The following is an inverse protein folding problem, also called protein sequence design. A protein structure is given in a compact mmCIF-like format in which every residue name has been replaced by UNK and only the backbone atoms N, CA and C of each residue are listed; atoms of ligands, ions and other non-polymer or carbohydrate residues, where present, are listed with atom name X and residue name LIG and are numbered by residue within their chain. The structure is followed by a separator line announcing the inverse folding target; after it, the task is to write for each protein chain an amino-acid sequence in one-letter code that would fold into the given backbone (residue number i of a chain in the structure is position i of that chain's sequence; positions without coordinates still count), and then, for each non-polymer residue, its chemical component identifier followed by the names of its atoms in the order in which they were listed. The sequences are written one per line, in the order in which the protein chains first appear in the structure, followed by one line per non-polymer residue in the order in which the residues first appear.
data_IF_547149171897
#
_entry.id   IF_547149171897
#
_cell.length_a   1.000
_cell.length_b   1.000
_cell.length_c   1.000
_cell.angle_alpha   90.00
_cell.angle_beta   90.00
_cell.angle_gamma   90.00
#
_symmetry.space_group_name_H-M   'P 1'
#
loop_
_entity.id
_entity.type
_entity.pdbx_description
1 polymer ?
#
# COMPACT_ATOMS: atom_id res chain seq x y z
N UNK A 1 -25.82 26.56 -45.84
CA UNK A 1 -24.74 26.14 -45.51
C UNK A 1 -23.56 26.65 -45.18
N UNK A 2 -22.97 27.10 -44.08
CA UNK A 2 -23.12 25.97 -43.04
C UNK A 2 -22.63 26.50 -41.47
N UNK A 3 -22.99 26.50 -40.26
CA UNK A 3 -21.37 27.18 -39.39
C UNK A 3 -23.40 26.16 -37.95
N UNK A 4 -22.52 25.80 -37.19
CA UNK A 4 -23.68 24.97 -36.04
C UNK A 4 -22.65 25.98 -35.37
N UNK A 5 -23.46 26.48 -34.23
CA UNK A 5 -22.94 27.08 -33.34
C UNK A 5 -23.31 26.53 -32.04
N UNK A 6 -22.23 25.85 -31.40
CA UNK A 6 -21.74 25.11 -29.92
C UNK A 6 -23.43 25.70 -28.81
N UNK A 7 -23.73 24.70 -28.78
CA UNK A 7 -25.17 25.53 -27.50
C UNK A 7 -24.33 25.34 -25.96
N UNK A 8 -24.67 26.23 -25.35
CA UNK A 8 -25.12 27.16 -24.49
C UNK A 8 -25.18 26.38 -22.72
N UNK A 9 -24.01 27.19 -22.36
CA UNK A 9 -23.29 26.93 -21.26
C UNK A 9 -24.08 26.80 -19.54
N UNK A 10 -25.28 27.56 -19.78
CA UNK A 10 -26.12 27.64 -18.69
C UNK A 10 -26.88 26.59 -18.36
N UNK A 11 -27.57 25.74 -19.37
CA UNK A 11 -28.62 24.83 -19.19
C UNK A 11 -27.34 23.42 -18.61
N UNK A 12 -26.56 23.54 -18.67
CA UNK A 12 -25.20 23.00 -17.84
C UNK A 12 -25.39 22.66 -17.03
N UNK A 13 -25.61 23.75 -15.71
CA UNK A 13 -25.32 23.84 -14.34
C UNK A 13 -25.95 23.33 -13.73
N UNK A 14 -27.76 23.15 -14.40
CA UNK A 14 -28.79 22.03 -14.08
C UNK A 14 -28.57 21.08 -14.64
N UNK A 15 -28.48 20.91 -15.85
CA UNK A 15 -28.23 19.60 -16.43
C UNK A 15 -27.19 18.70 -15.87
N UNK A 16 -25.71 19.04 -15.63
CA UNK A 16 -24.26 18.48 -14.47
C UNK A 16 -25.44 18.38 -13.19
N UNK A 17 -25.91 19.23 -12.58
CA UNK A 17 -26.54 18.70 -11.31
C UNK A 17 -27.73 17.02 -11.75
N UNK A 18 -28.18 17.45 -12.84
CA UNK A 18 -29.48 16.28 -13.51
C UNK A 18 -28.30 14.75 -13.39
N UNK A 19 -27.29 14.91 -14.29
CA UNK A 19 -27.04 13.84 -15.22
C UNK A 19 -25.73 13.15 -14.27
N UNK A 20 -25.46 13.44 -13.05
CA UNK A 20 -24.71 12.94 -12.05
C UNK A 20 -25.83 12.00 -10.97
N UNK A 21 -26.78 12.43 -10.67
CA UNK A 21 -27.60 12.34 -9.34
C UNK A 21 -29.08 11.27 -9.82
N UNK A 22 -29.46 11.18 -11.54
CA UNK A 22 -30.23 10.54 -11.87
C UNK A 22 -30.01 8.36 -11.66
N UNK A 23 -28.76 8.00 -11.80
CA UNK A 23 -28.19 6.96 -12.23
C UNK A 23 -27.47 6.32 -11.03
N UNK A 24 -28.58 5.77 -10.11
CA UNK A 24 -28.10 5.28 -8.58
C UNK A 24 -29.58 4.74 -8.10
N UNK A 25 -30.33 3.75 -8.55
CA UNK A 25 -31.36 3.53 -7.83
C UNK A 25 -31.60 2.23 -8.77
N UNK A 26 -31.72 1.26 -9.05
CA UNK A 26 -31.94 -0.25 -9.12
C UNK A 26 -30.87 -1.40 -8.99
N UNK A 27 -31.40 -2.56 -8.76
CA UNK A 27 -30.60 -3.55 -7.83
C UNK A 27 -30.58 -4.92 -8.80
N UNK A 28 -29.70 -5.35 -8.52
CA UNK A 28 -29.51 -7.25 -8.98
C UNK A 28 -28.33 -7.05 -10.66
N UNK A 29 -27.53 -8.26 -10.66
CA UNK A 29 -27.60 -9.85 -9.82
C UNK A 29 -26.61 -10.51 -10.07
N UNK A 30 -26.04 -11.63 -9.22
CA UNK A 30 -24.95 -12.46 -9.20
C UNK A 30 -24.55 -13.34 -10.30
N UNK A 31 -23.71 -14.03 -10.20
CA UNK A 31 -23.09 -15.14 -10.78
C UNK A 31 -21.82 -15.69 -10.79
N UNK A 32 -21.92 -17.02 -10.86
CA UNK A 32 -20.82 -17.77 -10.65
C UNK A 32 -19.91 -18.85 -11.95
N UNK A 33 -19.13 -19.24 -11.82
CA UNK A 33 -17.73 -19.90 -11.26
C UNK A 33 -17.00 -20.61 -12.47
N UNK A 34 -15.33 -21.11 -11.95
CA UNK A 34 -14.49 -21.52 -11.09
C UNK A 34 -13.02 -21.60 -11.19
N UNK A 35 -12.27 -22.24 -11.07
CA UNK A 35 -10.54 -21.80 -11.30
C UNK A 35 -9.68 -22.38 -12.39
N UNK A 36 -8.67 -22.21 -12.64
CA UNK A 36 -7.18 -23.18 -13.02
C UNK A 36 -6.13 -22.11 -13.09
N UNK A 37 -5.11 -22.22 -13.03
CA UNK A 37 -4.15 -23.33 -12.53
C UNK A 37 -2.77 -22.90 -11.43
N UNK A 38 -2.40 -23.66 -11.19
CA UNK A 38 -0.66 -24.12 -10.15
C UNK A 38 0.38 -24.41 -11.02
N UNK A 39 1.49 -23.34 -11.33
CA UNK A 39 2.67 -24.39 -11.70
C UNK A 39 4.10 -23.68 -10.73
N UNK A 40 5.21 -24.56 -10.56
CA UNK A 40 6.10 -24.58 -9.58
C UNK A 40 7.44 -24.32 -10.28
N UNK A 41 8.28 -23.23 -9.89
CA UNK A 41 9.66 -23.17 -10.26
C UNK A 41 10.51 -22.95 -9.03
N UNK A 42 11.63 -23.29 -9.05
CA UNK A 42 12.73 -22.93 -8.13
C UNK A 42 13.29 -21.63 -8.16
N UNK A 43 13.97 -20.74 -6.84
CA UNK A 43 14.27 -19.79 -6.87
C UNK A 43 15.73 -19.43 -7.21
N UNK A 44 15.92 -18.21 -7.95
CA UNK A 44 17.53 -17.72 -8.37
C UNK A 44 18.12 -16.75 -7.49
N UNK A 45 18.78 -15.68 -7.01
CA UNK A 45 19.68 -15.44 -6.28
C UNK A 45 19.20 -13.45 -6.65
N UNK A 46 17.74 -13.32 -5.70
CA UNK A 46 17.42 -11.62 -5.89
C UNK A 46 18.97 -10.51 -5.03
N UNK A 47 19.65 -9.99 -5.83
CA UNK A 47 20.40 -8.99 -5.71
C UNK A 47 20.47 -7.83 -6.29
N UNK A 48 19.52 -6.98 -6.61
CA UNK A 48 19.70 -5.46 -6.72
C UNK A 48 18.56 -4.99 -6.64
N UNK A 49 18.88 -3.80 -6.10
CA UNK A 49 17.82 -2.90 -5.15
C UNK A 49 17.75 -1.94 -5.83
N UNK A 50 16.01 -1.64 -5.91
CA UNK A 50 15.64 -0.55 -7.47
C UNK A 50 15.55 0.84 -6.85
N UNK A 51 16.21 1.79 -7.20
CA UNK A 51 16.35 3.10 -6.35
C UNK A 51 15.48 3.72 -6.89
N UNK A 52 13.97 3.73 -6.08
CA UNK A 52 13.08 4.11 -6.16
C UNK A 52 13.27 6.24 -6.76
N UNK A 53 13.27 6.48 -7.86
CA UNK A 53 13.47 7.37 -8.47
C UNK A 53 12.06 7.88 -8.47
N UNK A 54 11.13 9.21 -7.54
CA UNK A 54 10.17 9.08 -7.69
C UNK A 54 9.54 10.19 -8.71
N UNK A 55 10.47 10.17 -9.73
CA UNK A 55 10.37 11.45 -10.80
C UNK A 55 9.32 11.03 -11.56
N UNK A 56 8.26 11.71 -11.56
CA UNK A 56 7.66 11.58 -12.44
C UNK A 56 7.08 10.55 -13.77
N UNK A 57 5.52 10.34 -13.16
CA UNK A 57 4.43 9.58 -13.54
C UNK A 57 2.94 10.39 -13.50
N UNK A 58 2.80 11.82 -13.82
CA UNK A 58 2.49 12.35 -13.27
C UNK A 58 1.29 12.46 -15.11
N UNK A 59 -0.11 11.84 -15.10
CA UNK A 59 -0.25 11.30 -16.51
C UNK A 59 -0.94 13.09 -16.61
N UNK A 60 -1.13 13.53 -18.18
CA UNK A 60 -1.38 15.09 -18.35
C UNK A 60 -2.80 15.20 -17.71
N UNK A 61 -3.04 16.53 -17.34
CA UNK A 61 -4.39 16.83 -17.24
C UNK A 61 -5.25 16.44 -17.87
N UNK A 62 -6.16 15.80 -18.02
CA UNK A 62 -7.55 15.97 -19.07
C UNK A 62 -8.41 17.03 -19.23
N UNK A 63 -8.86 17.75 -20.66
CA UNK A 63 -9.47 18.60 -20.25
C UNK A 63 -11.14 18.48 -19.97
N UNK A 64 -11.03 17.08 -19.53
CA UNK A 64 -12.35 16.49 -18.84
C UNK A 64 -12.31 17.29 -17.25
N UNK A 65 -10.84 17.01 -17.16
CA UNK A 65 -10.63 16.90 -15.53
C UNK A 65 -10.85 18.50 -14.80
N UNK A 66 -10.21 19.32 -16.28
CA UNK A 66 -10.71 20.93 -16.22
C UNK A 66 -11.61 21.40 -15.77
N UNK A 67 -12.96 20.73 -16.44
CA UNK A 67 -14.07 21.02 -16.44
C UNK A 67 -14.57 20.33 -15.11
N UNK A 68 -14.53 19.36 -14.71
CA UNK A 68 -14.90 19.13 -13.54
C UNK A 68 -14.56 19.94 -12.25
N UNK A 69 -12.92 20.39 -12.37
CA UNK A 69 -12.66 21.03 -11.53
C UNK A 69 -13.37 22.29 -11.64
N UNK A 70 -13.85 22.99 -12.91
CA UNK A 70 -14.40 24.03 -13.08
C UNK A 70 -16.01 24.04 -12.03
N UNK A 71 -16.26 22.92 -12.56
CA UNK A 71 -17.60 22.69 -11.34
C UNK A 71 -17.62 22.87 -9.86
N UNK A 72 -16.65 21.99 -9.75
CA UNK A 72 -15.76 22.46 -7.99
C UNK A 72 -15.75 23.47 -7.77
N UNK A 73 -15.50 24.19 -8.31
CA UNK A 73 -15.11 25.73 -8.03
C UNK A 73 -16.02 26.29 -8.01
N UNK A 74 -16.99 26.46 -8.97
CA UNK A 74 -18.14 27.01 -9.14
C UNK A 74 -19.09 26.49 -7.73
N UNK A 75 -19.31 25.35 -7.73
CA UNK A 75 -19.85 25.07 -6.01
C UNK A 75 -19.15 25.11 -4.69
N UNK A 76 -17.91 26.20 -4.68
CA UNK A 76 -17.26 26.73 -3.80
C UNK A 76 -17.78 28.47 -3.78
N UNK A 77 -18.51 28.79 -5.03
CA UNK A 77 -18.64 30.11 -4.96
C UNK A 77 -20.39 30.51 -4.08
N UNK A 78 -20.95 29.37 -4.94
CA UNK A 78 -22.20 29.12 -4.18
C UNK A 78 -22.24 28.70 -3.03
N UNK A 79 -21.44 28.29 -2.56
CA UNK A 79 -21.21 28.18 -0.79
C UNK A 79 -20.62 29.79 0.17
N UNK A 80 -20.09 30.81 -0.87
CA UNK A 80 -19.55 31.79 -0.14
C UNK A 80 -20.27 33.13 -0.42
N UNK A 81 -21.57 33.18 -1.44
CA UNK A 81 -22.13 33.57 -1.80
C UNK A 81 -22.82 34.55 -0.78
N UNK A 82 -23.28 36.16 -0.63
CA UNK A 82 -23.62 36.59 0.55
C UNK A 82 -25.33 36.89 0.02
N UNK A 83 -26.19 36.85 1.01
CA UNK A 83 -27.58 36.74 1.02
C UNK A 83 -27.74 38.59 -0.30
N UNK A 84 -28.82 38.30 -0.70
CA UNK A 84 -28.90 39.48 -1.78
C UNK A 84 -28.49 39.60 -3.43
N UNK A 85 -28.74 40.53 -3.94
CA UNK A 85 -28.40 40.84 -5.66
C UNK A 85 -27.07 41.40 -5.31
N UNK A 86 -25.92 40.63 -5.95
CA UNK A 86 -24.65 41.34 -6.07
C UNK A 86 -23.99 40.88 -7.14
N UNK A 87 -22.81 41.05 -7.07
CA UNK A 87 -22.04 40.30 -8.44
C UNK A 87 -22.03 38.51 -8.96
N UNK A 88 -22.09 37.41 -7.71
CA UNK A 88 -22.69 36.81 -8.46
C UNK A 88 -23.97 36.19 -9.58
N UNK A 89 -24.92 37.13 -8.93
CA UNK A 89 -26.22 36.85 -9.46
C UNK A 89 -26.62 37.72 -10.91
N UNK A 90 -25.51 38.95 -10.65
CA UNK A 90 -25.41 39.59 -12.16
C UNK A 90 -24.68 38.85 -13.33
N UNK A 91 -23.93 38.01 -12.69
CA UNK A 91 -22.41 37.29 -13.79
C UNK A 91 -23.16 35.89 -14.26
N UNK A 92 -23.99 35.02 -13.04
CA UNK A 92 -24.76 34.05 -12.98
C UNK A 92 -26.33 34.50 -14.38
N UNK A 93 -26.64 35.62 -14.24
CA UNK A 93 -27.64 35.83 -15.22
C UNK A 93 -27.07 36.44 -16.46
N UNK A 94 -25.62 36.97 -16.33
CA UNK A 94 -24.89 37.07 -18.15
C UNK A 94 -24.90 35.93 -18.73
N UNK A 95 -24.35 34.53 -17.78
CA UNK A 95 -23.95 33.44 -17.78
C UNK A 95 -24.89 32.92 -18.51
N UNK A 96 -26.25 32.79 -18.12
CA UNK A 96 -27.55 32.38 -18.36
C UNK A 96 -28.29 32.85 -20.32
N UNK A 97 -27.85 34.28 -20.02
CA UNK A 97 -27.79 35.08 -21.47
C UNK A 97 -26.89 34.27 -22.55
N UNK A 98 -26.27 33.52 -22.27
CA UNK A 98 -25.12 32.64 -23.31
C UNK A 98 -23.87 32.75 -23.17
N UNK A 99 -23.28 34.14 -22.45
CA UNK A 99 -21.92 34.27 -22.49
C UNK A 99 -21.74 35.23 -21.24
N UNK A 100 -20.08 35.61 -21.05
CA UNK A 100 -19.92 36.91 -20.46
C UNK A 100 -19.23 37.70 -20.72
N UNK A 101 -20.26 38.99 -21.30
CA UNK A 101 -19.72 39.83 -22.09
C UNK A 101 -20.39 41.56 -21.34
N UNK A 102 -19.84 42.22 -22.01
CA UNK A 102 -20.21 43.77 -21.95
C UNK A 102 -21.62 44.14 -22.32
N UNK A 103 -22.45 43.31 -22.91
CA UNK A 103 -23.66 43.18 -23.36
C UNK A 103 -24.59 42.57 -22.60
N UNK A 104 -24.50 41.27 -21.98
CA UNK A 104 -25.18 40.42 -21.03
C UNK A 104 -24.51 41.15 -19.47
N UNK A 105 -23.28 41.57 -19.50
CA UNK A 105 -23.24 42.06 -18.20
C UNK A 105 -24.27 42.99 -17.44
N UNK A 106 -24.07 43.40 -18.72
CA UNK A 106 -24.96 45.36 -18.87
C UNK A 106 -26.49 45.11 -18.84
N UNK A 107 -26.76 43.64 -19.55
CA UNK A 107 -28.11 43.40 -19.41
C UNK A 107 -29.05 43.18 -17.97
N UNK A 108 -28.33 42.10 -17.53
CA UNK A 108 -28.00 41.41 -16.23
C UNK A 108 -28.17 42.37 -15.14
N UNK A 109 -27.35 43.20 -15.52
CA UNK A 109 -27.50 44.43 -13.81
C UNK A 109 -28.19 45.53 -14.40
N UNK A 110 -28.88 45.83 -15.74
CA UNK A 110 -30.24 46.62 -15.82
C UNK A 110 -31.68 46.18 -15.36
N UNK A 111 -31.70 45.05 -15.67
CA UNK A 111 -33.08 43.54 -15.11
C UNK A 111 -33.25 43.85 -13.60
N UNK A 112 -31.79 43.15 -13.49
CA UNK A 112 -31.20 43.01 -11.68
C UNK A 112 -31.63 44.25 -10.83
N UNK A 113 -31.25 45.58 -11.23
CA UNK A 113 -31.23 46.53 -10.65
C UNK A 113 -32.79 47.35 -9.98
N UNK A 114 -33.66 47.20 -10.41
CA UNK A 114 -35.03 47.06 -10.31
C UNK A 114 -35.62 46.31 -9.22
N UNK A 115 -34.92 45.52 -9.32
CA UNK A 115 -35.52 44.46 -7.85
C UNK A 115 -34.56 45.04 -6.52
N UNK A 116 -33.11 45.62 -6.22
CA UNK A 116 -32.57 45.43 -5.29
C UNK A 116 -32.36 46.68 -4.96
N UNK A 117 -32.59 48.00 -4.34
CA UNK A 117 -32.01 49.34 -4.86
C UNK A 117 -30.53 50.20 -4.59
N UNK A 118 -30.00 48.87 -3.65
CA UNK A 118 -28.57 49.10 -3.70
C UNK A 118 -27.75 48.38 -4.67
N UNK A 119 -28.58 47.47 -5.76
CA UNK A 119 -27.24 47.33 -6.75
C UNK A 119 -26.72 48.21 -7.31
N UNK A 120 -25.40 48.42 -7.21
CA UNK A 120 -24.64 49.29 -7.96
C UNK A 120 -23.11 49.12 -8.19
N UNK A 121 -22.81 49.85 -9.14
CA UNK A 121 -21.01 49.26 -9.69
C UNK A 121 -20.23 49.25 -8.41
N UNK A 122 -20.24 50.21 -7.08
CA UNK A 122 -19.28 49.31 -6.20
C UNK A 122 -19.48 48.38 -5.70
N UNK A 123 -21.12 48.00 -5.13
CA UNK A 123 -21.40 46.71 -4.52
C UNK A 123 -20.54 45.59 -5.25
N UNK A 124 -21.40 45.81 -6.72
CA UNK A 124 -20.58 44.45 -7.97
C UNK A 124 -18.91 44.40 -7.75
N UNK A 125 -18.23 45.48 -7.82
CA UNK A 125 -16.81 45.60 -7.65
C UNK A 125 -15.86 45.42 -6.55
N UNK A 126 -17.27 45.12 -5.61
CA UNK A 126 -16.16 45.12 -4.27
C UNK A 126 -16.91 43.09 -3.83
N UNK A 127 -18.02 42.61 -3.78
CA UNK A 127 -17.97 41.48 -3.73
C UNK A 127 -17.32 40.42 -4.66
N UNK A 128 -17.52 41.30 -6.16
CA UNK A 128 -16.86 40.31 -7.28
C UNK A 128 -14.99 40.39 -6.98
N UNK A 129 -14.69 41.38 -6.24
CA UNK A 129 -13.33 41.54 -5.55
C UNK A 129 -13.06 40.36 -4.43
N UNK A 130 -14.20 39.88 -3.89
CA UNK A 130 -14.42 39.51 -2.30
C UNK A 130 -14.07 37.92 -2.85
N UNK A 131 -15.16 37.67 -3.89
CA UNK A 131 -14.93 36.01 -4.48
C UNK A 131 -13.95 35.65 -5.42
N UNK A 132 -13.40 36.48 -6.02
CA UNK A 132 -11.83 36.81 -6.28
C UNK A 132 -10.56 36.15 -5.47
N UNK A 133 -10.85 36.46 -4.23
CA UNK A 133 -9.57 36.78 -3.28
C UNK A 133 -9.72 35.41 -2.88
N UNK A 134 -11.28 34.91 -2.45
CA UNK A 134 -11.24 34.02 -1.19
C UNK A 134 -11.18 32.54 -2.28
N UNK A 135 -11.57 32.61 -3.94
CA UNK A 135 -11.29 31.61 -4.45
C UNK A 135 -9.55 31.32 -4.45
N UNK A 136 -8.76 32.30 -4.64
CA UNK A 136 -7.28 32.25 -4.06
C UNK A 136 -6.70 31.67 -3.36
N UNK A 137 -7.51 32.15 -2.29
CA UNK A 137 -6.65 31.55 -0.65
C UNK A 137 -7.35 30.36 -0.59
N UNK A 138 -8.68 29.84 -1.00
CA UNK A 138 -9.03 28.32 -1.13
C UNK A 138 -8.20 27.19 -1.51
N UNK A 139 -7.68 28.11 -3.05
CA UNK A 139 -6.89 26.85 -3.93
C UNK A 139 -5.26 26.91 -3.38
N UNK A 140 -4.72 28.23 -2.49
CA UNK A 140 -3.68 28.28 -2.16
C UNK A 140 -3.82 26.87 -1.06
N UNK A 141 -4.56 27.24 0.08
CA UNK A 141 -5.18 26.32 1.05
C UNK A 141 -5.16 24.89 0.78
N UNK A 142 -6.18 24.26 -0.47
CA UNK A 142 -5.68 23.09 -0.84
C UNK A 142 -4.58 22.65 -1.64
N UNK A 143 -3.80 24.04 -2.24
CA UNK A 143 -1.96 22.98 -2.34
C UNK A 143 -1.30 23.29 -1.55
N UNK A 144 -1.23 23.98 -0.62
CA UNK A 144 -0.49 24.11 0.56
C UNK A 144 -0.96 22.58 1.53
N UNK A 145 -2.58 22.01 1.92
CA UNK A 145 -2.29 20.79 2.41
C UNK A 145 -2.19 19.60 1.42
N UNK A 146 -2.19 19.64 0.05
CA UNK A 146 -1.75 18.83 -0.55
C UNK A 146 -0.57 18.56 -0.65
N UNK A 147 0.26 19.67 -0.62
CA UNK A 147 1.47 19.71 -0.30
C UNK A 147 2.10 19.16 0.85
N UNK A 148 1.63 18.96 1.72
CA UNK A 148 1.63 18.34 3.30
C UNK A 148 1.32 17.05 2.98
N UNK A 149 0.13 17.07 2.79
CA UNK A 149 -0.48 15.17 2.23
C UNK A 149 0.92 14.66 1.59
N UNK A 150 1.77 15.39 0.28
CA UNK A 150 2.62 14.74 -0.28
C UNK A 150 4.22 14.42 0.22
N UNK A 151 4.69 15.56 1.29
CA UNK A 151 5.90 15.02 2.05
C UNK A 151 5.33 13.90 2.69
N UNK A 152 3.64 14.11 4.12
CA UNK A 152 4.40 13.53 4.42
C UNK A 152 4.33 12.10 4.40
N UNK A 153 3.54 11.41 3.01
CA UNK A 153 3.54 9.66 2.09
C UNK A 153 4.77 9.69 1.79
N UNK A 154 5.91 10.95 1.11
CA UNK A 154 7.39 10.65 0.85
C UNK A 154 8.21 10.41 2.14
N UNK A 155 7.76 11.05 2.92
CA UNK A 155 8.36 10.86 4.75
C UNK A 155 8.22 9.09 4.87
N UNK A 156 7.00 8.68 5.58
CA UNK A 156 6.63 7.11 5.30
C UNK A 156 7.40 6.00 4.27
N UNK A 157 7.23 6.64 3.56
CA UNK A 157 7.85 5.77 2.22
C UNK A 157 9.27 5.78 2.29
N UNK A 158 9.81 6.58 2.97
CA UNK A 158 11.74 6.62 3.57
C UNK A 158 11.61 5.71 4.44
N UNK A 159 10.57 5.77 5.91
CA UNK A 159 10.46 5.41 6.57
C UNK A 159 10.22 3.99 6.67
N UNK A 160 9.51 3.42 6.28
CA UNK A 160 9.03 1.89 5.85
C UNK A 160 10.33 1.00 5.29
N UNK A 161 10.79 2.13 4.44
CA UNK A 161 11.86 1.63 3.85
C UNK A 161 13.02 0.98 4.39
N UNK A 162 13.27 1.53 5.43
CA UNK A 162 14.40 1.41 6.53
C UNK A 162 14.14 0.47 7.29
N UNK A 163 13.38 0.82 7.59
CA UNK A 163 12.54 -0.77 8.72
C UNK A 163 12.61 -1.74 7.82
N UNK A 164 11.79 -1.82 6.27
CA UNK A 164 12.38 -3.22 6.22
C UNK A 164 13.61 -3.36 6.12
N UNK A 165 14.54 -2.38 5.65
CA UNK A 165 16.24 -2.94 5.24
C UNK A 165 16.72 -3.48 6.69
N UNK A 166 16.36 -2.88 7.83
CA UNK A 166 16.83 -2.97 9.13
C UNK A 166 16.13 -4.29 9.52
N UNK A 167 15.13 -4.67 9.10
CA UNK A 167 14.74 -6.62 9.06
C UNK A 167 15.06 -7.64 8.13
N UNK A 168 15.37 -7.00 6.91
CA UNK A 168 15.99 -8.13 6.20
C UNK A 168 17.33 -7.68 6.60
N UNK A 169 18.86 -7.25 7.29
CA UNK A 169 19.58 -7.69 7.67
C UNK A 169 19.43 -8.27 9.35
N UNK A 170 18.49 -8.68 10.39
CA UNK A 170 18.30 -8.93 10.93
C UNK A 170 17.79 -10.36 10.96
N UNK A 171 17.14 -10.44 9.81
CA UNK A 171 16.51 -11.90 9.25
C UNK A 171 18.66 -12.35 8.73
N UNK A 172 19.12 -11.76 7.69
CA UNK A 172 20.12 -12.50 7.37
C UNK A 172 20.94 -12.99 8.46
N UNK A 173 21.19 -11.84 9.39
CA UNK A 173 21.96 -12.47 10.71
C UNK A 173 21.61 -13.98 10.94
N UNK A 174 20.53 -13.95 11.20
CA UNK A 174 19.56 -15.03 11.95
C UNK A 174 19.97 -16.31 11.11
N UNK A 175 20.03 -16.00 9.73
CA UNK A 175 20.16 -17.10 8.99
C UNK A 175 21.37 -17.35 9.16
N UNK A 176 22.60 -16.82 9.08
CA UNK A 176 24.29 -17.13 9.19
C UNK A 176 23.98 -17.53 10.78
N UNK A 177 23.70 -17.18 12.16
CA UNK A 177 24.15 -18.13 13.65
C UNK A 177 23.16 -19.30 13.37
N UNK A 178 21.70 -19.52 12.69
CA UNK A 178 21.33 -20.81 12.51
C UNK A 178 22.18 -21.60 12.23
N UNK A 179 22.90 -21.46 10.47
CA UNK A 179 23.97 -22.12 9.88
C UNK A 179 25.04 -22.48 10.51
N UNK A 180 25.81 -21.23 11.24
CA UNK A 180 26.69 -21.81 12.32
C UNK A 180 25.92 -22.69 13.37
N UNK A 181 25.02 -22.60 13.92
CA UNK A 181 24.29 -24.11 14.91
C UNK A 181 24.40 -25.17 14.69
N UNK A 182 23.81 -25.23 12.82
CA UNK A 182 23.81 -26.35 12.05
C UNK A 182 25.25 -26.97 12.34
N UNK A 183 26.20 -26.19 11.70
CA UNK A 183 27.30 -27.24 11.48
C UNK A 183 28.03 -27.53 12.40
N UNK A 184 27.83 -26.97 13.56
CA UNK A 184 28.28 -27.04 15.34
C UNK A 184 27.48 -28.69 15.38
N UNK A 185 26.31 -28.34 15.12
CA UNK A 185 25.65 -29.74 15.72
C UNK A 185 25.91 -31.19 14.57
N UNK A 186 26.18 -31.07 13.58
CA UNK A 186 26.73 -31.92 12.77
C UNK A 186 28.02 -32.59 13.13
N UNK A 187 29.27 -31.52 13.41
CA UNK A 187 30.23 -31.96 14.21
C UNK A 187 30.38 -32.86 15.31
N UNK A 188 29.47 -31.97 16.00
CA UNK A 188 28.64 -32.99 17.23
C UNK A 188 28.61 -34.34 17.16
N UNK A 189 27.93 -34.41 15.95
CA UNK A 189 27.47 -36.05 15.91
C UNK A 189 28.51 -36.85 15.04
N UNK A 190 29.11 -36.41 14.21
CA UNK A 190 30.11 -36.79 13.36
C UNK A 190 31.04 -37.34 14.96
N UNK A 191 31.73 -36.61 15.70
CA UNK A 191 32.16 -36.55 17.37
C UNK A 191 32.12 -37.45 17.90
N UNK A 192 30.89 -37.72 17.84
CA UNK A 192 30.12 -39.28 18.94
C UNK A 192 30.60 -40.22 18.91
N UNK A 193 30.93 -41.10 17.51
CA UNK A 193 31.59 -41.94 17.91
C UNK A 193 32.57 -42.27 18.04
N UNK A 194 34.26 -41.17 18.22
CA UNK A 194 35.11 -41.02 18.29
C UNK A 194 34.95 -40.80 20.35
N UNK A 195 34.15 -40.24 20.91
CA UNK A 195 33.83 -40.38 22.15
C UNK A 195 33.65 -41.54 22.82
N UNK A 196 32.61 -42.71 22.12
CA UNK A 196 32.32 -43.82 22.89
C UNK A 196 32.63 -45.02 22.10
N UNK A 197 33.66 -45.51 21.14
CA UNK A 197 33.65 -46.74 20.41
C UNK A 197 35.30 -46.75 21.41
N UNK A 198 36.00 -45.69 21.99
CA UNK A 198 37.09 -46.42 22.78
C UNK A 198 36.51 -47.19 24.22
N UNK A 199 35.21 -46.86 24.81
CA UNK A 199 34.44 -46.97 26.07
C UNK A 199 33.82 -48.93 25.34
N UNK A 200 33.20 -48.83 24.55
CA UNK A 200 32.42 -50.39 23.92
C UNK A 200 33.67 -50.86 23.84
N UNK A 201 34.62 -50.71 23.28
CA UNK A 201 36.01 -51.56 22.92
C UNK A 201 36.68 -51.86 24.69
N UNK A 202 36.65 -51.35 25.20
CA UNK A 202 37.08 -51.64 26.50
C UNK A 202 36.14 -52.23 27.18
N UNK A 203 34.98 -52.45 27.28
CA UNK A 203 34.18 -53.45 27.58
C UNK A 203 34.09 -54.86 26.73
N UNK A 204 33.77 -54.56 25.61
CA UNK A 204 34.12 -56.25 25.04
C UNK A 204 35.41 -56.86 25.17
N UNK A 205 36.13 -55.99 25.44
CA UNK A 205 37.74 -56.66 25.74
C UNK A 205 37.47 -57.32 27.27
N UNK A 206 36.93 -56.46 27.98
CA UNK A 206 36.65 -56.98 29.39
C UNK A 206 35.52 -58.11 29.28
N UNK A 207 34.41 -58.44 28.46
CA UNK A 207 33.98 -59.30 28.52
C UNK A 207 34.13 -60.94 28.20
N UNK A 208 35.10 -60.23 26.89
CA UNK A 208 35.97 -61.76 26.14
C UNK A 208 36.84 -62.11 27.53
N UNK A 209 37.74 -61.49 28.19
CA UNK A 209 38.66 -61.91 29.04
C UNK A 209 38.04 -62.50 30.45
N UNK A 210 36.96 -61.97 30.59
CA UNK A 210 35.98 -62.17 31.71
C UNK A 210 35.62 -63.95 31.38
N UNK A 211 34.89 -64.00 30.03
CA UNK A 211 34.58 -65.27 29.68
C UNK A 211 35.70 -66.24 29.27
N UNK A 212 37.12 -66.04 28.99
CA UNK A 212 37.85 -66.15 28.70
C UNK A 212 38.63 -67.68 30.12
N UNK A 213 38.83 -66.32 30.95
CA UNK A 213 38.75 -66.80 32.56
C UNK A 213 38.25 -67.86 33.10
N UNK A 214 36.47 -67.52 33.07
CA UNK A 214 35.69 -68.30 33.38
C UNK A 214 35.76 -70.20 33.01
N UNK A 215 35.70 -70.32 31.39
CA UNK A 215 36.00 -71.48 30.90
C UNK A 215 37.32 -71.56 31.49
N UNK A 216 38.84 -71.02 31.23
CA UNK A 216 39.58 -71.66 32.32
C UNK A 216 39.89 -72.59 33.16
N UNK A 217 38.83 -71.69 34.36
CA UNK A 217 38.65 -72.37 35.68
C UNK A 217 37.94 -73.37 35.97
N UNK A 218 36.72 -73.29 34.61
CA UNK A 218 35.43 -74.52 34.17
C UNK A 218 36.19 -75.67 34.05
N UNK A 219 37.65 -75.71 32.72
CA UNK A 219 38.57 -76.78 32.51
C UNK A 219 39.71 -77.46 33.64
N UNK A 220 40.08 -76.27 34.49
CA UNK A 220 40.71 -77.38 35.32
C UNK A 220 39.53 -77.63 36.41
N UNK A 221 38.68 -77.66 36.53
CA UNK A 221 37.30 -77.82 37.81
C UNK A 221 37.08 -79.42 36.67
N UNK A 222 36.39 -79.53 35.44
CA UNK A 222 36.40 -80.73 35.00
C UNK A 222 37.42 -81.27 35.02
N UNK A 223 38.47 -81.37 34.84
CA UNK A 223 39.87 -82.44 34.97
C UNK A 223 40.15 -82.47 36.23
N UNK A 224 40.12 -81.74 37.30
CA UNK A 224 39.76 -82.16 38.52
C UNK A 224 38.83 -83.23 39.10
N UNK A 225 37.64 -82.80 38.39
CA UNK A 225 36.66 -84.01 38.64
C UNK A 225 37.03 -85.07 38.20
N UNK A 226 37.33 -85.50 36.70
CA UNK A 226 37.94 -86.13 35.91
C UNK A 226 38.84 -87.08 36.77
N UNK A 227 39.97 -86.77 37.33
CA UNK A 227 41.10 -87.30 38.41
C UNK A 227 40.11 -88.01 39.31
N UNK A 228 39.47 -87.47 39.78
CA UNK A 228 38.52 -88.05 41.04
C UNK A 228 38.12 -89.38 40.76
N UNK A 229 37.02 -89.23 39.80
CA UNK A 229 36.65 -90.07 39.00
C UNK A 229 37.20 -91.53 38.81
N UNK A 230 38.47 -91.37 38.08
CA UNK A 230 39.50 -92.14 37.95
C UNK A 230 40.84 -92.73 38.70
N UNK A 231 40.58 -92.52 39.73
CA UNK A 231 41.54 -93.02 41.04
C UNK A 231 41.22 -92.72 42.17
N UNK A 232 39.67 -92.31 42.41
CA UNK A 232 39.22 -92.85 43.85
C UNK A 232 38.04 -94.01 43.75
N UNK A 233 37.98 -95.23 44.37
CA UNK A 233 36.78 -96.37 44.59
C UNK A 233 36.50 -96.00 46.01
#
# INVERSE_FOLDING_TARGET
MGEETAKNSFGILNSLKKLIFEDSDAPGSTQDQQPASISTKTPEPVTNQPQVNLKENVSPIGVTDVKQMKVKVLGILEKMNEPGLDFFEVWNAAAEMGSIDASTIKAAYTSLKYVEKDLNKQKLLTTGRSYATELKKVIEQESSQKQQQKQNLENSLIDEKNDLINEIKTIEQNIADLKAKLQNKEQDLKNLNVKYDPQLKDIDQKIALGNAAVNEVIADIEKALSIIETNIN
#
